data_IF_361862253300
#
_entry.id   IF_361862253300
#
_cell.length_a   1.000
_cell.length_b   1.000
_cell.length_c   1.000
_cell.angle_alpha   90.00
_cell.angle_beta   90.00
_cell.angle_gamma   90.00
#
_symmetry.space_group_name_H-M   'P 1'
#
loop_
_entity.id
_entity.type
_entity.pdbx_description
1 polymer ?
#
# COMPACT_ATOMS: atom_id res chain seq x y z
N UNK A 1 -23.42 9.05 27.23
CA UNK A 1 -22.29 8.90 26.49
C UNK A 1 -22.16 8.04 25.39
N UNK A 2 -22.85 8.69 24.25
CA UNK A 2 -23.48 7.86 23.40
C UNK A 2 -22.68 6.77 22.66
N UNK A 3 -23.02 5.78 21.95
CA UNK A 3 -22.15 4.87 21.78
C UNK A 3 -21.25 4.61 20.83
N UNK A 4 -21.49 5.79 20.17
CA UNK A 4 -20.56 6.45 19.08
C UNK A 4 -19.35 7.12 19.74
N UNK A 5 -19.36 7.45 20.82
CA UNK A 5 -18.12 7.99 21.50
C UNK A 5 -17.01 7.21 21.41
N UNK A 6 -17.35 5.48 21.65
CA UNK A 6 -16.53 4.36 21.65
C UNK A 6 -15.84 4.80 20.37
N UNK A 7 -16.48 4.51 19.42
CA UNK A 7 -16.43 3.89 18.19
C UNK A 7 -15.37 5.27 17.26
N UNK A 8 -15.02 6.33 18.03
CA UNK A 8 -14.36 7.58 17.57
C UNK A 8 -12.75 7.50 18.64
N UNK A 9 -12.84 6.56 18.88
CA UNK A 9 -11.58 6.00 19.77
C UNK A 9 -11.01 4.75 19.42
N UNK A 10 -11.25 4.46 18.22
CA UNK A 10 -10.83 2.33 18.03
C UNK A 10 -9.08 2.86 17.62
N UNK A 11 -8.34 2.30 18.24
CA UNK A 11 -6.81 1.92 18.25
C UNK A 11 -6.97 0.23 17.78
N UNK A 12 -7.62 -0.56 17.42
CA UNK A 12 -7.63 -1.43 17.58
C UNK A 12 -7.16 -2.08 16.18
N UNK A 13 -5.67 -2.79 15.70
CA UNK A 13 -5.23 -3.41 14.58
C UNK A 13 -5.37 -4.42 14.52
N UNK A 14 -5.79 -5.32 13.43
CA UNK A 14 -5.89 -6.36 12.55
C UNK A 14 -5.23 -6.48 11.55
N UNK A 15 -3.68 -7.14 12.07
CA UNK A 15 -2.67 -7.74 11.35
C UNK A 15 -3.14 -9.03 10.62
N UNK A 16 -2.87 -9.00 8.98
CA UNK A 16 -2.63 -10.08 8.18
C UNK A 16 -2.35 -11.58 8.89
N UNK A 17 -2.68 -12.30 8.09
CA UNK A 17 -1.76 -13.36 8.37
C UNK A 17 -0.94 -13.51 7.84
N UNK A 18 0.53 -14.20 8.80
CA UNK A 18 1.39 -14.71 7.84
C UNK A 18 1.43 -15.36 6.98
N UNK A 19 0.85 -16.03 6.72
CA UNK A 19 0.86 -16.98 5.15
C UNK A 19 -0.23 -16.14 4.31
N UNK A 20 -0.97 -15.40 4.23
CA UNK A 20 -1.04 -13.82 3.71
C UNK A 20 0.09 -12.83 3.22
N UNK A 21 0.52 -12.72 4.33
CA UNK A 21 1.56 -11.28 4.29
C UNK A 21 2.82 -11.99 3.11
N UNK A 22 3.39 -13.33 3.70
CA UNK A 22 3.90 -14.48 2.67
C UNK A 22 3.95 -14.42 0.82
N UNK A 23 2.63 -14.12 0.57
CA UNK A 23 2.58 -14.49 -0.83
C UNK A 23 1.54 -13.46 -1.46
N UNK A 24 1.53 -12.00 -0.78
CA UNK A 24 1.29 -11.14 -1.29
C UNK A 24 2.20 -10.06 -2.36
N UNK A 25 1.37 -9.65 -3.63
CA UNK A 25 1.99 -9.82 -4.43
C UNK A 25 2.85 -8.71 -4.53
N UNK A 26 3.07 -7.85 -3.68
CA UNK A 26 3.62 -6.34 -2.85
C UNK A 26 4.16 -6.94 -1.26
N UNK A 27 4.42 -7.28 -1.25
CA UNK A 27 5.58 -8.16 0.48
C UNK A 27 6.33 -7.51 0.89
N UNK A 28 7.04 -6.67 0.33
CA UNK A 28 8.95 -5.67 0.36
C UNK A 28 8.34 -4.19 0.43
N UNK A 29 8.17 -4.25 2.22
CA UNK A 29 7.81 -2.68 2.36
C UNK A 29 9.10 -1.56 1.94
N UNK A 30 10.45 -1.91 1.53
CA UNK A 30 11.07 -1.03 0.27
C UNK A 30 10.34 -0.44 -0.32
N UNK A 31 9.62 -0.85 -1.57
CA UNK A 31 8.51 -0.25 -2.63
C UNK A 31 7.99 1.10 -1.94
N UNK A 32 7.58 1.73 -0.65
CA UNK A 32 7.68 2.82 -0.28
C UNK A 32 8.83 3.85 -0.37
N UNK A 33 9.80 3.22 0.06
CA UNK A 33 11.28 4.29 0.25
C UNK A 33 11.71 4.57 -0.91
N UNK A 34 11.53 3.40 -2.31
CA UNK A 34 11.94 3.50 -3.42
C UNK A 34 10.99 4.77 -4.17
N UNK A 35 9.27 4.42 -4.12
CA UNK A 35 8.67 5.60 -4.61
C UNK A 35 9.11 6.63 -3.83
N UNK A 36 9.26 6.90 -2.42
CA UNK A 36 9.36 8.04 -2.20
C UNK A 36 10.71 9.10 -2.46
N UNK A 37 11.68 7.99 -2.83
CA UNK A 37 13.03 8.89 -3.34
C UNK A 37 12.79 9.62 -4.30
N UNK A 38 12.55 9.12 -5.50
CA UNK A 38 12.19 9.49 -6.74
C UNK A 38 10.38 8.97 -7.07
N UNK A 39 9.68 9.74 -7.36
CA UNK A 39 8.13 9.26 -7.44
C UNK A 39 7.66 9.74 -8.71
N UNK A 40 8.41 10.30 -9.51
CA UNK A 40 8.13 10.26 -11.15
C UNK A 40 8.93 9.09 -11.64
N UNK A 41 10.43 9.18 -11.46
CA UNK A 41 10.91 7.89 -12.07
C UNK A 41 9.82 6.45 -11.35
N UNK A 42 10.01 6.33 -10.32
CA UNK A 42 8.88 5.45 -9.79
C UNK A 42 7.35 4.91 -10.53
N UNK A 43 6.81 5.80 -10.84
CA UNK A 43 5.48 5.83 -11.43
C UNK A 43 5.53 5.90 -13.34
N UNK A 44 6.90 6.36 -13.63
CA UNK A 44 7.43 6.20 -14.56
C UNK A 44 7.75 4.67 -15.49
N UNK A 45 8.29 4.21 -14.36
CA UNK A 45 8.49 2.39 -13.96
C UNK A 45 7.28 1.74 -14.22
N UNK A 46 6.36 1.97 -13.37
CA UNK A 46 4.93 1.49 -13.17
C UNK A 46 3.95 1.68 -14.61
N UNK A 47 3.97 2.88 -15.18
CA UNK A 47 3.40 3.20 -16.10
C UNK A 47 4.25 1.86 -17.31
N UNK A 48 5.44 1.91 -17.39
CA UNK A 48 5.47 0.81 -18.80
C UNK A 48 5.77 -0.20 -18.70
N UNK A 49 4.76 -1.01 -17.63
CA UNK A 49 4.20 -2.17 -17.55
C UNK A 49 3.27 -2.51 -18.16
N UNK A 50 2.33 -1.32 -18.54
CA UNK A 50 1.44 -1.05 -19.34
C UNK A 50 1.54 -1.32 -21.06
N UNK A 51 0.53 -1.75 -21.38
CA UNK A 51 0.68 -1.58 -22.62
C UNK A 51 -0.33 -0.21 -23.33
N UNK A 52 -0.06 0.58 -23.97
CA UNK A 52 -0.53 1.96 -24.47
C UNK A 52 -0.23 1.91 -26.25
N UNK A 53 -1.73 3.00 -26.62
CA UNK A 53 -2.22 2.59 -27.69
C UNK A 53 -0.83 4.13 -28.12
N UNK A 54 -1.15 4.89 -27.53
CA UNK A 54 0.20 6.47 -27.69
C UNK A 54 0.65 6.38 -26.69
N UNK A 55 2.32 6.50 -26.24
CA UNK A 55 2.98 7.20 -25.40
C UNK A 55 2.20 8.89 -24.76
#
# INVERSE_FOLDING_TARGET
MDEIDALLREDRRFPPPEEFRKHALVNDPAVYERAARDPEGFWAEQARELEWIKP
#
